data_IF_828460998823
#
_entry.id   IF_828460998823
#
_cell.length_a   1.000
_cell.length_b   1.000
_cell.length_c   1.000
_cell.angle_alpha   90.00
_cell.angle_beta   90.00
_cell.angle_gamma   90.00
#
_symmetry.space_group_name_H-M   'P 1'
#
loop_
_entity.id
_entity.type
_entity.pdbx_description
1 polymer ?
#
# COMPACT_ATOMS: atom_id res chain seq x y z
N UNK A 1 1.23 -27.15 -28.93
CA UNK A 1 1.43 -26.09 -28.29
C UNK A 1 0.75 -26.16 -26.31
N UNK A 2 2.23 -25.81 -25.74
CA UNK A 2 0.90 -25.64 -24.50
C UNK A 2 1.15 -24.19 -24.41
N UNK A 3 -0.61 -23.90 -23.73
CA UNK A 3 -0.88 -22.74 -23.71
C UNK A 3 0.00 -21.81 -22.78
N UNK A 4 0.07 -20.24 -23.13
CA UNK A 4 1.30 -19.24 -22.23
C UNK A 4 0.79 -20.01 -20.80
N UNK A 5 1.69 -20.41 -20.34
CA UNK A 5 1.36 -20.29 -18.51
C UNK A 5 0.56 -19.41 -18.02
N UNK A 6 -0.92 -19.67 -17.39
CA UNK A 6 -1.29 -18.69 -17.22
C UNK A 6 -0.52 -17.28 -16.28
N UNK A 7 -0.53 -16.11 -16.34
CA UNK A 7 -0.35 -15.35 -15.08
C UNK A 7 -0.76 -15.29 -14.04
N UNK A 8 -1.90 -15.87 -13.70
CA UNK A 8 -2.81 -16.58 -12.75
C UNK A 8 -2.13 -16.61 -11.42
N UNK A 9 -0.63 -16.58 -10.81
CA UNK A 9 -0.46 -16.03 -9.67
C UNK A 9 0.74 -15.35 -9.55
N UNK A 10 0.86 -13.95 -10.34
CA UNK A 10 1.02 -12.64 -9.92
C UNK A 10 0.60 -12.47 -8.85
N UNK A 11 0.93 -12.94 -7.30
CA UNK A 11 0.13 -13.29 -6.30
C UNK A 11 -0.95 -12.11 -5.76
N UNK A 12 -2.03 -12.26 -5.60
CA UNK A 12 -3.39 -11.60 -5.88
C UNK A 12 -2.99 -10.60 -4.78
N UNK A 13 -2.31 -10.81 -3.81
CA UNK A 13 -2.31 -10.30 -2.59
C UNK A 13 -1.47 -8.92 -2.98
N UNK A 14 -1.23 -7.65 -1.75
CA UNK A 14 -0.87 -6.47 -1.66
C UNK A 14 0.24 -6.80 -0.69
N UNK A 15 1.68 -6.50 -0.71
CA UNK A 15 2.73 -7.07 -0.20
C UNK A 15 3.49 -6.00 0.77
N UNK A 16 3.51 -5.37 1.86
CA UNK A 16 4.16 -4.69 2.79
C UNK A 16 5.90 -5.30 2.89
N UNK A 17 6.37 -4.41 1.87
CA UNK A 17 7.71 -4.62 1.75
C UNK A 17 8.86 -3.74 2.74
N UNK A 18 8.41 -2.62 3.50
CA UNK A 18 9.02 -1.55 4.33
C UNK A 18 8.66 -2.11 5.89
N UNK A 19 9.75 -2.23 6.42
CA UNK A 19 9.52 -1.79 7.35
C UNK A 19 8.32 -1.47 8.40
N UNK A 20 7.41 -1.83 9.41
CA UNK A 20 5.93 -1.18 9.97
C UNK A 20 6.39 -0.43 11.16
N UNK A 21 7.64 -0.15 10.93
CA UNK A 21 8.25 1.37 12.18
C UNK A 21 7.55 2.77 12.34
N UNK A 22 7.18 3.08 13.01
CA UNK A 22 6.03 4.39 13.01
C UNK A 22 7.68 5.42 12.54
N UNK A 23 8.74 5.24 13.01
CA UNK A 23 10.08 5.98 12.49
C UNK A 23 10.21 5.99 11.14
N UNK A 24 10.35 4.92 11.01
CA UNK A 24 10.76 3.97 9.01
C UNK A 24 9.39 4.50 8.30
N UNK A 25 8.34 4.68 8.75
CA UNK A 25 7.42 4.72 7.61
C UNK A 25 7.42 6.85 7.60
N UNK A 26 7.69 7.22 8.61
CA UNK A 26 7.48 8.98 8.55
C UNK A 26 8.77 9.35 7.92
N UNK A 27 10.18 8.39 7.77
CA UNK A 27 11.37 9.16 6.85
C UNK A 27 11.52 8.07 5.75
N UNK A 28 11.13 7.12 5.53
CA UNK A 28 10.96 6.80 3.94
C UNK A 28 10.02 6.10 3.36
N UNK A 29 8.46 6.50 4.11
CA UNK A 29 7.54 6.21 3.58
C UNK A 29 7.09 4.54 3.65
N UNK A 30 5.80 4.39 3.37
CA UNK A 30 5.95 2.89 3.17
C UNK A 30 5.81 2.08 1.79
N UNK A 31 6.72 0.92 1.56
CA UNK A 31 6.73 0.59 0.62
C UNK A 31 5.50 -0.73 0.21
N UNK A 32 4.96 -0.81 -0.88
CA UNK A 32 4.52 -2.17 -0.61
C UNK A 32 4.28 -2.57 -2.63
N UNK A 33 3.94 -3.88 -2.93
CA UNK A 33 3.84 -4.43 -4.20
C UNK A 33 2.35 -4.63 -4.40
N UNK A 34 2.00 -4.36 -5.52
CA UNK A 34 0.82 -4.84 -5.93
C UNK A 34 0.66 -5.46 -7.51
N UNK A 35 -0.17 -6.12 -7.70
CA UNK A 35 -0.26 -6.78 -8.98
C UNK A 35 -1.16 -5.34 -9.97
N UNK A 36 -0.90 -5.48 -11.33
CA UNK A 36 -1.81 -4.62 -11.92
C UNK A 36 -2.14 -5.53 -12.95
N UNK A 37 -3.52 -5.53 -13.09
CA UNK A 37 -4.03 -6.90 -14.38
C UNK A 37 -4.08 -6.73 -15.46
N UNK A 38 -4.18 -5.18 -15.98
CA UNK A 38 -3.98 -4.91 -17.24
C UNK A 38 -2.93 -3.60 -17.79
N UNK A 39 -2.09 -3.40 -18.72
CA UNK A 39 -1.73 -2.14 -19.23
C UNK A 39 -2.88 -0.79 -19.03
N UNK A 40 -1.93 0.28 -19.29
CA UNK A 40 -2.81 1.58 -18.98
C UNK A 40 -3.56 1.54 -17.79
N UNK A 41 -3.69 0.65 -16.11
CA UNK A 41 -4.61 0.85 -15.43
C UNK A 41 -4.09 2.18 -14.66
N UNK A 42 -4.89 2.49 -13.95
CA UNK A 42 -4.62 3.06 -12.53
C UNK A 42 -4.04 2.26 -11.01
N UNK A 43 -3.50 2.76 -10.20
CA UNK A 43 -3.48 2.26 -8.91
C UNK A 43 -3.57 3.80 -7.98
N UNK A 44 -4.62 2.97 -6.74
CA UNK A 44 -4.89 4.07 -6.25
C UNK A 44 -4.91 3.16 -4.57
N UNK A 45 -3.39 3.32 -3.98
CA UNK A 45 -3.91 2.89 -2.62
C UNK A 45 -4.21 4.04 -1.25
N UNK A 46 -4.94 3.64 -0.38
CA UNK A 46 -4.78 4.49 1.18
C UNK A 46 -4.72 3.23 2.09
N UNK A 47 -3.71 4.21 3.05
CA UNK A 47 -3.51 3.79 4.16
C UNK A 47 -4.21 4.25 5.09
N UNK A 48 -5.20 3.50 6.05
CA UNK A 48 -5.74 3.38 6.99
C UNK A 48 -4.82 3.09 8.55
N UNK A 49 -5.06 3.76 9.48
CA UNK A 49 -4.97 3.38 10.65
C UNK A 49 -6.14 3.76 11.46
N UNK A 50 -6.51 2.48 12.31
CA UNK A 50 -7.52 2.73 13.19
C UNK A 50 -8.87 2.87 12.43
N UNK A 51 -8.92 1.95 11.45
CA UNK A 51 -10.01 3.21 9.76
C UNK A 51 -10.09 4.16 9.48
N UNK A 52 -9.33 5.08 10.29
CA UNK A 52 -9.12 6.66 9.81
C UNK A 52 -8.01 6.76 8.69
N UNK A 53 -8.39 7.61 7.48
CA UNK A 53 -7.44 7.55 6.27
C UNK A 53 -6.48 8.40 6.58
N UNK A 54 -5.15 8.29 6.90
CA UNK A 54 -4.00 8.44 6.72
C UNK A 54 -3.52 9.30 5.36
N UNK A 55 -3.24 8.40 4.89
CA UNK A 55 -2.87 8.86 3.31
C UNK A 55 -3.12 8.10 2.18
N UNK A 56 -3.08 8.74 0.55
CA UNK A 56 -3.47 8.35 -0.50
C UNK A 56 -1.97 8.26 -1.27
N UNK A 57 -1.56 7.54 -2.40
CA UNK A 57 -0.79 7.17 -3.41
C UNK A 57 -1.77 6.78 -4.75
N UNK A 58 -1.47 7.26 -5.78
CA UNK A 58 -1.86 7.61 -7.15
C UNK A 58 -0.92 7.41 -8.33
N UNK A 59 -1.03 6.55 -8.83
CA UNK A 59 0.13 6.32 -10.31
C UNK A 59 -1.03 5.74 -11.32
N UNK A 60 -0.87 6.03 -12.63
CA UNK A 60 -1.79 6.18 -13.52
C UNK A 60 -0.53 5.66 -14.63
N UNK A 61 -1.64 4.73 -15.85
CA UNK A 61 -0.74 4.13 -17.03
C UNK A 61 0.57 3.47 -16.80
N UNK A 62 -0.14 2.71 -16.07
CA UNK A 62 1.10 1.33 -15.42
C UNK A 62 0.36 0.15 -16.41
N UNK A 63 1.64 -0.24 -16.72
CA UNK A 63 2.04 -1.70 -17.41
C UNK A 63 1.68 -3.09 -16.64
N UNK A 64 0.41 -4.11 -16.97
CA UNK A 64 0.57 -4.72 -16.38
C UNK A 64 1.70 -6.00 -15.56
N UNK A 65 1.49 -6.20 -14.86
CA UNK A 65 2.57 -7.18 -13.80
C UNK A 65 2.53 -6.64 -12.43
N UNK A 66 3.66 -6.89 -11.06
CA UNK A 66 3.76 -6.15 -10.38
C UNK A 66 4.25 -5.11 -10.37
N UNK A 67 4.40 -4.14 -9.19
CA UNK A 67 4.86 -2.98 -9.34
C UNK A 67 5.06 -2.43 -7.91
N UNK A 68 5.88 -1.98 -7.62
CA UNK A 68 6.29 -1.50 -6.38
C UNK A 68 6.30 -0.34 -6.02
N UNK A 69 5.29 0.30 -5.23
CA UNK A 69 5.37 1.55 -4.95
C UNK A 69 6.00 2.39 -3.32
N UNK A 70 6.26 3.20 -3.50
CA UNK A 70 6.68 3.85 -2.30
C UNK A 70 5.49 4.97 -1.63
N UNK A 71 4.56 4.76 -0.90
CA UNK A 71 3.62 5.53 -0.48
C UNK A 71 4.37 6.89 0.07
N UNK A 72 4.99 8.12 0.06
CA UNK A 72 5.70 9.19 0.95
C UNK A 72 4.33 9.47 1.39
N UNK A 73 4.75 10.06 2.37
CA UNK A 73 3.79 11.27 3.91
C UNK A 73 4.28 12.40 3.72
N UNK A 74 2.95 13.17 3.31
CA UNK A 74 3.67 14.85 3.46
C UNK A 74 3.62 15.11 4.58
N UNK A 75 3.96 16.45 4.89
CA UNK A 75 3.67 16.75 6.33
C UNK A 75 2.72 16.51 7.31
N UNK A 76 1.49 17.33 6.82
CA UNK A 76 0.65 16.66 7.01
C UNK A 76 0.31 15.47 7.64
N UNK A 77 0.17 14.74 6.56
CA UNK A 77 0.10 12.91 6.80
C UNK A 77 1.22 12.19 7.72
N UNK A 78 1.96 12.89 7.62
CA UNK A 78 3.58 12.47 8.53
C UNK A 78 3.13 12.82 10.37
N UNK A 79 2.17 13.76 10.60
CA UNK A 79 1.49 15.05 12.14
C UNK A 79 0.17 13.86 12.04
N UNK A 80 -0.48 13.40 11.28
CA UNK A 80 -1.84 13.08 11.45
C UNK A 80 -1.38 11.40 11.70
N UNK A 81 -0.55 10.69 11.16
CA UNK A 81 -0.30 9.18 12.01
C UNK A 81 0.93 9.27 12.84
N UNK A 82 1.88 10.40 13.41
CA UNK A 82 2.10 10.34 14.49
C UNK A 82 1.17 10.79 15.78
N UNK A 83 -0.06 11.48 15.54
CA UNK A 83 -1.04 11.94 16.11
C UNK A 83 -1.82 10.40 16.82
N UNK A 84 -2.23 9.88 15.53
CA UNK A 84 -3.08 8.61 15.31
C UNK A 84 -2.28 7.27 16.98
N UNK A 85 -0.86 7.99 16.40
CA UNK A 85 -0.18 6.82 17.41
C UNK A 85 0.55 7.54 18.65
N UNK A 86 -0.02 8.61 18.91
CA UNK A 86 0.18 9.33 20.02
C UNK A 86 -0.12 8.14 21.42
N UNK A 87 0.52 7.98 22.35
CA UNK A 87 0.57 7.16 23.79
C UNK A 87 0.54 6.17 23.22
N UNK A 88 0.62 5.17 22.29
CA UNK A 88 0.50 4.33 21.58
C UNK A 88 1.47 2.99 21.06
N UNK A 89 1.73 1.46 22.29
CA UNK A 89 2.53 1.16 21.55
C UNK A 89 2.76 0.61 20.33
N UNK A 90 1.53 0.07 19.87
CA UNK A 90 1.03 -0.13 18.22
C UNK A 90 -0.59 0.11 17.81
N UNK A 91 -0.47 -0.01 16.93
CA UNK A 91 -2.08 0.50 16.24
C UNK A 91 -1.80 -0.47 14.92
N UNK A 92 -3.39 -0.87 14.44
CA UNK A 92 -3.99 -1.69 13.70
C UNK A 92 -3.81 -0.72 12.30
N UNK A 93 -3.60 -1.43 11.29
CA UNK A 93 -3.27 -0.35 10.04
C UNK A 93 -3.86 -1.11 8.80
N UNK A 94 -4.30 -0.70 7.65
CA UNK A 94 -4.92 -1.18 6.57
C UNK A 94 -4.47 -0.80 5.48
N UNK A 95 -3.71 -0.97 4.32
CA UNK A 95 -3.31 -0.92 3.08
C UNK A 95 -4.59 -0.70 1.96
N UNK A 96 -5.80 -0.19 1.31
CA UNK A 96 -6.68 -0.77 0.46
C UNK A 96 -6.04 -0.24 -0.69
N UNK A 97 -5.55 -1.40 -1.73
CA UNK A 97 -5.18 -0.36 -3.16
C UNK A 97 -5.97 -1.15 -3.81
N UNK A 98 -6.70 0.06 -5.00
CA UNK A 98 -7.65 -0.43 -6.39
C UNK A 98 -6.72 -0.50 -7.36
N UNK A 99 -6.91 -1.23 -7.97
CA UNK A 99 -6.46 -1.04 -9.72
C UNK A 99 -6.61 -2.06 -10.40
N UNK A 100 -7.33 -1.27 -11.54
CA UNK A 100 -7.83 -1.92 -13.04
C UNK A 100 -9.06 -2.28 -12.54
N UNK A 101 -9.96 -1.97 -11.39
CA UNK A 101 -11.76 -2.67 -10.69
C UNK A 101 -11.16 -3.20 -10.08
N UNK A 102 -10.23 -4.29 -9.84
CA UNK A 102 -9.72 -4.63 -8.34
C UNK A 102 -9.77 -4.10 -7.33
N UNK A 103 -9.97 -4.42 -6.01
CA UNK A 103 -9.92 -4.10 -4.61
C UNK A 103 -8.87 -4.81 -3.80
N UNK A 104 -8.01 -4.75 -3.38
CA UNK A 104 -7.26 -5.75 -2.78
C UNK A 104 -6.64 -4.85 -1.43
N UNK A 105 -6.71 -5.64 0.07
CA UNK A 105 -6.21 -5.05 1.01
C UNK A 105 -5.43 -5.90 1.86
N UNK A 106 -4.74 -5.32 2.40
CA UNK A 106 -3.66 -6.17 3.44
C UNK A 106 -3.85 -5.06 5.01
N UNK A 107 -3.80 -5.90 5.67
CA UNK A 107 -3.30 -5.52 7.46
C UNK A 107 -2.32 -6.02 7.81
N UNK A 108 -2.02 -5.03 8.43
CA UNK A 108 -0.74 -4.86 9.36
C UNK A 108 -0.81 -4.08 10.87
N UNK A 109 0.36 -4.24 11.62
CA UNK A 109 0.10 -3.25 12.79
C UNK A 109 1.27 -2.44 12.71
N UNK A 110 1.44 -1.41 12.92
CA UNK A 110 2.20 -0.19 13.11
C UNK A 110 2.54 -0.52 14.10
N UNK A 111 4.16 -0.22 14.67
CA UNK A 111 4.64 0.08 15.79
C UNK A 111 5.67 1.23 16.04
N UNK A 112 5.55 1.73 17.25
CA UNK A 112 6.46 2.58 17.21
C UNK A 112 7.87 2.75 17.30
#
# INVERSE_FOLDING_TARGET
MSPPAPLDRLSRTVKILSSKRLGNILRRGLRFESAVPKTGSALRAELRVEGKLVAIERRVRLSRGRVRVTMKLTRTERARLSRQLRGRQRATAQLKVLSGGETRTVRFTISR
#
